data_IF_109980175075
#
_entry.id   IF_109980175075
#
_cell.length_a   1.000
_cell.length_b   1.000
_cell.length_c   1.000
_cell.angle_alpha   90.00
_cell.angle_beta   90.00
_cell.angle_gamma   90.00
#
_symmetry.space_group_name_H-M   'P 1'
#
loop_
_entity.id
_entity.type
_entity.pdbx_description
1 polymer ?
#
# COMPACT_ATOMS: atom_id res chain seq x y z
N UNK A 1 -19.34 9.46 -14.74
CA UNK A 1 -17.80 10.01 -14.84
C UNK A 1 -18.00 9.83 -13.00
N UNK A 2 -16.66 8.91 -12.50
CA UNK A 2 -17.20 8.69 -11.09
C UNK A 2 -15.89 9.87 -10.48
N UNK A 3 -16.48 10.05 -9.42
CA UNK A 3 -15.47 10.51 -8.27
C UNK A 3 -14.94 9.72 -7.22
N UNK A 4 -13.59 10.92 -6.93
CA UNK A 4 -12.81 10.01 -6.03
C UNK A 4 -12.46 10.68 -5.23
N UNK A 5 -12.19 10.05 -3.07
CA UNK A 5 -12.04 10.49 -2.37
C UNK A 5 -10.19 10.69 -1.94
N UNK A 6 -9.53 11.55 -2.42
CA UNK A 6 -8.35 11.70 -2.10
C UNK A 6 -7.99 12.50 -0.98
N UNK A 7 -7.46 12.21 0.31
CA UNK A 7 -6.83 13.06 1.06
C UNK A 7 -5.34 13.28 1.19
N UNK A 8 -5.00 14.72 1.33
CA UNK A 8 -3.61 14.94 1.36
C UNK A 8 -3.05 14.63 2.02
N UNK A 9 -1.75 14.29 1.80
CA UNK A 9 -1.03 13.33 2.64
C UNK A 9 0.51 14.50 2.83
N UNK A 10 0.50 13.94 4.25
CA UNK A 10 1.57 15.08 4.89
C UNK A 10 3.06 14.66 3.57
N UNK A 11 3.65 15.84 3.42
CA UNK A 11 5.09 15.92 2.98
C UNK A 11 6.11 15.31 2.95
N UNK A 12 6.47 13.76 2.35
CA UNK A 12 7.69 12.53 2.88
C UNK A 12 8.83 13.02 2.41
N UNK A 13 10.23 12.32 3.24
CA UNK A 13 11.64 12.81 2.45
C UNK A 13 11.47 11.99 1.05
N UNK A 14 11.16 10.82 0.81
CA UNK A 14 11.01 10.16 -0.72
C UNK A 14 10.47 11.16 -1.97
N UNK A 15 9.43 11.38 -1.38
CA UNK A 15 8.79 12.67 -2.34
C UNK A 15 9.69 13.86 -2.38
N UNK A 16 10.63 14.68 -1.82
CA UNK A 16 10.89 15.83 -1.83
C UNK A 16 12.08 15.42 -2.76
N UNK A 17 12.89 14.02 -2.83
CA UNK A 17 13.94 13.77 -3.13
C UNK A 17 13.50 13.50 -4.49
N UNK A 18 12.24 12.70 -4.95
CA UNK A 18 12.06 12.97 -5.80
C UNK A 18 11.71 14.12 -6.22
N UNK A 19 11.20 15.67 -6.19
CA UNK A 19 11.41 16.37 -6.49
C UNK A 19 12.73 17.01 -7.11
N UNK A 20 13.53 16.81 -5.75
CA UNK A 20 14.96 17.66 -6.34
C UNK A 20 14.90 16.87 -7.19
N UNK A 21 15.22 15.72 -7.39
CA UNK A 21 15.48 14.87 -9.14
C UNK A 21 15.19 15.88 -10.16
N UNK A 22 13.72 16.07 -10.49
CA UNK A 22 13.17 16.64 -10.89
C UNK A 22 13.08 18.26 -11.36
N UNK A 23 14.43 18.87 -10.72
CA UNK A 23 15.09 20.29 -10.75
C UNK A 23 14.06 21.21 -9.30
N UNK A 24 13.47 20.83 -8.24
CA UNK A 24 13.34 21.42 -7.11
C UNK A 24 14.68 21.92 -6.19
N UNK A 25 14.98 23.23 -6.32
CA UNK A 25 16.05 23.47 -5.63
C UNK A 25 15.96 24.29 -4.21
N UNK A 26 14.51 24.59 -3.82
CA UNK A 26 14.43 24.52 -2.50
C UNK A 26 14.84 23.82 -1.36
N UNK A 27 15.10 23.92 -0.04
CA UNK A 27 15.07 23.29 1.06
C UNK A 27 13.96 22.39 1.16
N UNK A 28 14.17 21.42 2.66
CA UNK A 28 13.75 20.64 2.63
C UNK A 28 12.44 21.41 3.49
N UNK A 29 12.62 22.73 4.22
CA UNK A 29 11.94 23.27 5.06
C UNK A 29 11.11 24.31 4.15
N UNK A 30 11.12 24.49 2.93
CA UNK A 30 10.61 25.55 1.98
C UNK A 30 9.69 24.24 1.19
N UNK A 31 9.89 22.80 0.81
CA UNK A 31 9.04 22.12 0.68
C UNK A 31 7.83 22.08 1.46
N UNK A 32 7.90 21.58 2.83
CA UNK A 32 7.11 21.35 3.85
C UNK A 32 6.28 22.30 3.99
N UNK A 33 7.03 23.81 3.77
CA UNK A 33 6.41 24.92 3.76
C UNK A 33 5.09 25.20 2.57
N UNK A 34 5.21 25.01 1.61
CA UNK A 34 4.27 24.84 0.39
C UNK A 34 3.37 23.81 0.41
N UNK A 35 4.02 22.24 0.63
CA UNK A 35 3.09 21.29 1.01
C UNK A 35 2.46 21.01 1.80
N UNK A 36 2.30 21.43 3.17
CA UNK A 36 1.93 21.23 4.63
C UNK A 36 0.50 22.62 4.31
N UNK A 37 0.42 23.13 3.94
CA UNK A 37 -1.00 23.76 4.00
C UNK A 37 -2.22 23.34 3.86
N UNK A 38 -2.44 22.56 2.98
CA UNK A 38 -3.68 21.11 2.75
C UNK A 38 -3.87 20.28 3.23
N UNK A 39 -2.98 19.81 4.24
CA UNK A 39 -2.42 17.97 4.53
C UNK A 39 -3.75 17.99 5.56
N UNK A 40 -4.39 16.72 5.05
CA UNK A 40 -5.41 16.14 5.68
C UNK A 40 -6.97 17.14 5.09
N UNK A 41 -6.87 18.14 4.14
CA UNK A 41 -7.73 18.24 3.62
C UNK A 41 -8.49 17.08 2.36
N UNK A 42 -9.57 17.18 2.15
CA UNK A 42 -10.44 16.13 1.13
C UNK A 42 -10.56 16.41 -0.25
N UNK A 43 -9.87 16.08 -1.07
CA UNK A 43 -9.89 16.82 -2.30
C UNK A 43 -11.22 15.13 -3.19
N UNK A 44 -11.84 16.02 -4.12
CA UNK A 44 -12.78 15.06 -4.88
C UNK A 44 -12.00 14.75 -6.51
N UNK A 45 -11.36 14.27 -6.93
CA UNK A 45 -10.97 13.23 -8.56
C UNK A 45 -12.06 13.24 -9.11
N UNK A 46 -12.59 13.88 -10.08
CA UNK A 46 -13.97 13.32 -11.11
C UNK A 46 -12.93 12.71 -12.66
N UNK A 47 -12.97 11.78 -12.59
CA UNK A 47 -12.33 10.74 -14.39
C UNK A 47 -12.68 9.11 -14.05
N UNK A 48 -11.91 8.99 -14.66
CA UNK A 48 -12.19 7.27 -15.05
C UNK A 48 -10.63 6.93 -14.45
N UNK A 49 -10.39 6.55 -13.46
CA UNK A 49 -9.13 6.55 -12.71
C UNK A 49 -9.44 4.74 -12.31
N UNK A 50 -9.96 3.78 -12.45
CA UNK A 50 -10.22 2.68 -12.50
C UNK A 50 -10.98 2.60 -10.93
N UNK A 51 -10.82 1.40 -10.72
CA UNK A 51 -11.70 0.72 -9.29
C UNK A 51 -11.41 1.53 -8.27
N UNK A 52 -12.51 1.79 -7.50
CA UNK A 52 -11.76 2.52 -6.44
C UNK A 52 -11.73 1.72 -5.41
N UNK A 53 -11.32 1.84 -4.09
CA UNK A 53 -10.55 1.74 -3.07
C UNK A 53 -12.33 1.12 -2.27
N UNK A 54 -12.22 -0.23 -1.85
CA UNK A 54 -13.27 -0.75 -1.40
C UNK A 54 -13.82 -0.06 0.03
N UNK A 55 -12.88 0.34 0.62
CA UNK A 55 -13.06 0.82 2.29
C UNK A 55 -13.05 2.35 2.38
N UNK A 56 -12.56 3.48 1.68
CA UNK A 56 -12.34 4.83 1.15
C UNK A 56 -13.07 5.49 0.22
N UNK A 57 -13.37 4.56 -1.05
CA UNK A 57 -13.45 5.16 -2.34
C UNK A 57 -11.97 6.28 -2.68
N UNK A 58 -10.85 6.16 -2.65
CA UNK A 58 -10.23 6.58 -2.91
C UNK A 58 -9.77 5.81 -4.67
N UNK A 59 -8.52 6.17 -5.36
CA UNK A 59 -8.00 5.15 -6.48
C UNK A 59 -7.87 3.81 -5.59
N UNK A 60 -8.16 3.22 -6.50
CA UNK A 60 -7.66 1.50 -5.77
C UNK A 60 -6.40 1.09 -6.78
N UNK A 61 -5.14 1.69 -6.09
CA UNK A 61 -4.09 1.38 -6.61
C UNK A 61 -4.05 -0.10 -6.55
N UNK A 62 -3.58 -0.95 -5.58
CA UNK A 62 -3.59 -2.43 -5.01
C UNK A 62 -4.45 -3.18 -5.37
N UNK A 63 -4.33 -4.16 -5.57
CA UNK A 63 -5.08 -5.98 -5.46
C UNK A 63 -4.68 -6.31 -4.16
N UNK A 64 -5.66 -6.91 -3.71
CA UNK A 64 -5.40 -7.76 -2.31
C UNK A 64 -4.87 -9.19 -3.22
N UNK A 65 -3.41 -9.65 -2.98
CA UNK A 65 -3.00 -10.77 -3.36
C UNK A 65 -3.15 -12.19 -2.47
N UNK A 66 -4.19 -12.06 -1.41
CA UNK A 66 -4.19 -13.27 -0.73
C UNK A 66 -4.85 -14.74 -1.02
N UNK A 67 -4.22 -15.22 -1.11
CA UNK A 67 -5.16 -16.73 -1.62
C UNK A 67 -6.08 -17.00 -1.04
N UNK A 68 -7.26 -17.50 -2.13
CA UNK A 68 -9.09 -17.53 -1.42
C UNK A 68 -9.20 -19.27 -2.24
N UNK A 69 -7.93 -20.27 -2.59
CA UNK A 69 -8.22 -21.35 -2.97
C UNK A 69 -8.40 -21.46 -4.53
N UNK A 70 -8.53 -22.45 -5.45
CA UNK A 70 -8.05 -22.65 -6.53
C UNK A 70 -7.48 -21.73 -7.51
N UNK A 71 -6.10 -21.36 -7.32
CA UNK A 71 -5.50 -20.46 -7.79
C UNK A 71 -5.71 -19.23 -7.93
N UNK A 72 -6.86 -18.59 -7.30
CA UNK A 72 -7.42 -17.16 -7.25
C UNK A 72 -6.68 -16.50 -5.89
N UNK A 73 -6.96 -15.23 -6.18
CA UNK A 73 -6.38 -13.81 -5.09
C UNK A 73 -7.56 -13.10 -4.63
N UNK A 74 -7.83 -12.43 -3.62
CA UNK A 74 -8.80 -11.71 -3.47
C UNK A 74 -9.52 -10.55 -4.51
N UNK A 75 -8.56 -10.20 -4.98
CA UNK A 75 -8.24 -8.93 -5.90
C UNK A 75 -9.73 -8.01 -5.52
N UNK A 76 -9.54 -8.06 -3.88
CA UNK A 76 -10.61 -6.32 -3.42
C UNK A 76 -9.55 -5.47 -3.38
N UNK A 77 -9.75 -4.36 -4.23
CA UNK A 77 -9.12 -3.01 -5.02
C UNK A 77 -9.27 -1.97 -3.47
N UNK A 78 -7.75 -1.85 -3.39
CA UNK A 78 -7.04 -0.89 -2.10
C UNK A 78 -6.52 0.36 -2.73
N UNK A 79 -6.60 1.42 -1.84
CA UNK A 79 -5.54 2.72 -1.81
C UNK A 79 -4.03 2.06 -1.34
N UNK A 80 -3.60 2.69 -1.37
CA UNK A 80 -2.05 2.46 -0.45
C UNK A 80 -2.23 2.89 1.24
N UNK A 81 -3.27 3.38 1.52
CA UNK A 81 -3.84 3.64 3.24
C UNK A 81 -4.10 1.96 3.51
N UNK A 82 -4.64 1.68 2.71
CA UNK A 82 -5.74 0.33 3.18
C UNK A 82 -4.57 -1.17 2.27
N UNK A 83 -3.97 -1.21 2.33
CA UNK A 83 -2.88 -2.15 1.44
C UNK A 83 -1.66 -2.26 2.33
N UNK A 84 -1.85 -3.28 2.99
CA UNK A 84 -0.75 -4.11 3.69
C UNK A 84 0.61 -4.60 2.74
N UNK A 85 1.83 -3.93 2.29
CA UNK A 85 2.83 -4.28 1.45
C UNK A 85 3.40 -5.40 2.45
N UNK A 86 3.53 -7.11 2.40
CA UNK A 86 3.36 -8.27 3.04
C UNK A 86 4.97 -8.43 2.49
N UNK A 87 5.35 -8.50 1.35
CA UNK A 87 6.56 -8.65 0.31
C UNK A 87 6.59 -8.36 -1.04
N UNK A 88 7.54 -7.98 -1.27
CA UNK A 88 7.85 -7.06 -2.76
C UNK A 88 6.55 -7.11 -3.59
N UNK A 89 6.18 -6.42 -4.06
CA UNK A 89 4.68 -6.42 -4.95
C UNK A 89 3.02 -6.99 -4.93
N UNK A 90 3.50 -7.57 -3.08
CA UNK A 90 2.34 -8.54 -2.56
C UNK A 90 1.66 -8.20 -1.62
N UNK A 91 0.16 -7.15 -1.82
CA UNK A 91 -0.27 -6.49 -0.83
C UNK A 91 -1.83 -7.17 -0.28
N UNK A 92 -1.78 -7.01 1.20
CA UNK A 92 -3.47 -7.64 1.58
C UNK A 92 -4.23 -6.37 2.00
N UNK A 93 -5.56 -6.78 1.88
CA UNK A 93 -6.25 -6.15 2.63
C UNK A 93 -6.42 -5.93 4.14
N UNK A 94 -6.52 -5.46 5.18
CA UNK A 94 -6.92 -5.22 6.18
C UNK A 94 -7.39 -6.32 7.02
N UNK A 95 -8.51 -7.36 6.16
CA UNK A 95 -8.81 -8.43 6.94
C UNK A 95 -7.74 -9.56 6.88
N UNK A 96 -7.06 -9.63 5.16
CA UNK A 96 -6.47 -11.01 5.17
C UNK A 96 -5.10 -10.65 5.73
N UNK A 97 -4.28 -9.23 5.83
CA UNK A 97 -3.24 -8.69 6.41
C UNK A 97 -3.46 -8.90 7.96
N UNK A 98 -4.13 -9.33 8.58
CA UNK A 98 -4.65 -10.09 9.98
C UNK A 98 -4.25 -11.54 10.22
N UNK A 99 -5.15 -12.08 9.20
CA UNK A 99 -4.90 -13.31 9.13
C UNK A 99 -3.96 -13.58 8.58
N UNK A 100 -3.24 -13.24 8.10
CA UNK A 100 -1.70 -13.44 8.10
C UNK A 100 -0.59 -13.15 8.77
N UNK A 101 -0.91 -12.06 9.64
CA UNK A 101 0.15 -11.46 10.62
C UNK A 101 -0.51 -13.06 11.65
N UNK A 102 -1.57 -13.32 12.22
CA UNK A 102 -1.85 -14.43 13.14
C UNK A 102 -1.43 -16.11 12.58
N UNK A 103 -1.28 -15.99 11.20
CA UNK A 103 -0.85 -17.15 10.82
C UNK A 103 0.97 -17.36 10.71
N UNK A 104 1.55 -16.15 10.52
CA UNK A 104 2.92 -15.97 10.44
C UNK A 104 3.26 -15.73 11.84
N UNK A 105 2.74 -15.04 12.90
CA UNK A 105 2.99 -15.65 14.56
C UNK A 105 3.11 -16.98 15.22
N UNK A 106 2.25 -17.67 14.76
CA UNK A 106 2.12 -18.88 15.10
C UNK A 106 3.22 -20.14 14.76
N UNK A 107 4.24 -19.25 13.76
CA UNK A 107 4.73 -20.08 13.25
C UNK A 107 4.56 -20.95 12.01
N UNK A 108 3.60 -20.35 11.09
CA UNK A 108 3.08 -20.92 10.03
C UNK A 108 4.31 -20.70 8.87
N UNK A 109 4.75 -19.74 8.74
CA UNK A 109 5.60 -19.84 7.51
C UNK A 109 6.59 -20.42 8.21
N UNK A 110 7.35 -20.92 9.34
CA UNK A 110 8.23 -21.64 9.20
C UNK A 110 8.52 -23.35 8.90
N UNK A 111 6.45 -23.43 9.34
CA UNK A 111 6.53 -24.80 9.16
C UNK A 111 6.12 -24.85 7.72
N UNK A 112 6.06 -24.09 7.14
CA UNK A 112 5.08 -24.14 5.69
C UNK A 112 6.65 -24.20 4.68
N UNK A 113 7.64 -23.32 5.06
CA UNK A 113 9.22 -23.55 4.39
C UNK A 113 10.21 -24.19 5.00
N UNK A 114 9.47 -25.33 6.46
CA UNK A 114 10.61 -26.08 6.74
C UNK A 114 11.20 -27.39 5.63
N UNK A 115 10.46 -27.52 4.40
CA UNK A 115 10.96 -28.49 3.30
C UNK A 115 11.31 -28.00 2.17
N UNK A 116 11.52 -26.71 1.89
CA UNK A 116 12.49 -25.51 0.99
C UNK A 116 13.84 -25.75 1.53
N UNK A 117 14.66 -25.97 0.30
CA UNK A 117 16.35 -26.17 0.64
C UNK A 117 16.60 -24.70 0.85
N UNK A 118 16.40 -23.99 0.66
CA UNK A 118 16.85 -22.65 0.78
C UNK A 118 16.58 -21.96 1.68
N UNK A 119 15.32 -22.82 3.27
CA UNK A 119 15.16 -22.45 4.28
C UNK A 119 15.62 -23.51 5.38
N UNK A 120 16.09 -24.65 4.78
CA UNK A 120 16.66 -25.41 6.00
C UNK A 120 17.93 -25.23 5.98
N UNK A 121 17.68 -24.57 7.60
CA UNK A 121 18.84 -24.47 8.37
C UNK A 121 19.96 -25.47 8.71
N UNK A 122 20.95 -25.30 8.39
CA UNK A 122 21.63 -26.96 8.21
C UNK A 122 22.07 -27.38 10.06
N UNK A 123 21.90 -28.28 10.36
CA UNK A 123 21.92 -28.77 12.11
C UNK A 123 23.75 -28.54 12.30
#
# INVERSE_FOLDING_TARGET
MPCYIQRVKPPTRAEFDLWQKMGYTGSWDDYRTTRGGDVGQTMFLCGEFGPHCADCAAVGDFLCDYPVGDGKTCDRPMCEDHAHEIAPEIHYCDAHYRMWTEFRERGGVDEALRNVVAFQHEK
#
